data_IF_301867475763
#
_entry.id   IF_301867475763
#
_cell.length_a   1.000
_cell.length_b   1.000
_cell.length_c   1.000
_cell.angle_alpha   90.00
_cell.angle_beta   90.00
_cell.angle_gamma   90.00
#
_symmetry.space_group_name_H-M   'P 1'
#
loop_
_entity.id
_entity.type
_entity.pdbx_description
1 polymer ?
#
# COMPACT_ATOMS: atom_id res chain seq x y z
N UNK A 1 -1.31 -2.53 2.13
CA UNK A 1 -1.86 -2.05 3.03
C UNK A 1 -2.00 -3.60 3.71
N UNK A 2 -1.87 -3.39 5.63
CA UNK A 2 -2.32 -3.97 6.62
C UNK A 2 -3.78 -3.95 5.99
N UNK A 3 -4.40 -5.30 6.35
CA UNK A 3 -5.93 -4.48 6.92
C UNK A 3 -6.34 -3.88 7.63
N UNK A 4 -7.28 -3.39 7.67
CA UNK A 4 -7.83 -2.52 9.05
C UNK A 4 -7.95 -2.92 10.17
N UNK A 5 -8.06 -4.20 10.15
CA UNK A 5 -9.00 -5.34 11.13
C UNK A 5 -6.96 -5.96 12.06
N UNK A 6 -5.89 -5.43 11.26
CA UNK A 6 -4.97 -6.08 12.12
C UNK A 6 -3.96 -4.82 12.73
N UNK A 7 -2.91 -5.24 13.32
CA UNK A 7 -1.81 -4.17 14.15
C UNK A 7 -1.18 -3.65 13.04
N UNK A 8 -0.97 -2.28 12.97
CA UNK A 8 0.01 -1.65 12.19
C UNK A 8 0.81 -1.02 12.89
N UNK A 9 2.31 -2.24 13.65
CA UNK A 9 2.96 -1.20 14.53
C UNK A 9 3.80 -0.37 14.36
N UNK A 10 4.32 -0.27 12.64
CA UNK A 10 5.05 0.80 12.03
C UNK A 10 4.11 2.04 12.18
N UNK A 11 2.83 2.01 11.49
CA UNK A 11 1.85 3.20 11.84
C UNK A 11 1.95 3.51 12.99
N UNK A 12 1.76 2.67 14.04
CA UNK A 12 1.77 3.35 16.00
C UNK A 12 3.12 4.17 15.89
N UNK A 13 4.13 3.45 15.59
CA UNK A 13 5.23 4.06 15.86
C UNK A 13 5.97 5.41 15.45
N UNK A 14 5.19 5.50 14.07
CA UNK A 14 5.35 6.82 13.38
C UNK A 14 4.18 7.79 13.90
N UNK A 15 2.82 7.14 14.33
CA UNK A 15 1.57 8.28 14.73
C UNK A 15 3.02 8.98 16.24
N UNK A 16 3.03 8.10 17.22
CA UNK A 16 3.33 8.61 18.09
C UNK A 16 4.94 9.44 18.19
N UNK A 17 5.90 8.97 17.21
CA UNK A 17 6.95 9.97 16.78
C UNK A 17 6.52 11.26 16.25
N UNK A 18 5.46 11.39 15.43
CA UNK A 18 4.89 12.93 15.20
C UNK A 18 4.07 13.60 16.30
N UNK A 19 3.31 12.68 16.85
CA UNK A 19 2.64 13.41 18.45
C UNK A 19 3.93 14.25 19.45
N UNK A 20 5.20 12.86 19.06
CA UNK A 20 6.35 13.65 20.21
C UNK A 20 6.90 15.05 19.35
N UNK A 21 7.00 14.97 18.00
CA UNK A 21 7.55 16.35 17.44
C UNK A 21 6.55 17.78 17.43
N UNK A 22 5.50 17.37 18.12
CA UNK A 22 4.43 18.37 18.43
C UNK A 22 2.88 18.40 17.80
N UNK A 23 3.25 17.58 16.66
CA UNK A 23 2.21 17.46 15.81
C UNK A 23 0.72 16.57 16.46
N UNK A 24 0.36 17.16 17.45
CA UNK A 24 -0.58 16.72 17.87
C UNK A 24 -2.16 16.67 17.32
N UNK A 25 -2.15 17.18 15.87
CA UNK A 25 -3.25 16.63 15.44
C UNK A 25 -3.69 15.60 14.31
N UNK A 26 -2.43 14.89 14.58
CA UNK A 26 -2.26 13.12 13.87
C UNK A 26 -3.21 12.73 14.93
N UNK A 27 -4.25 12.19 13.98
CA UNK A 27 -5.09 11.26 14.62
C UNK A 27 -4.54 10.14 14.78
N UNK A 28 -4.41 9.16 13.24
CA UNK A 28 -4.06 8.35 13.19
C UNK A 28 -2.64 7.87 11.75
N UNK A 29 -1.55 7.40 11.52
CA UNK A 29 -0.80 6.89 10.87
C UNK A 29 -0.74 5.56 10.31
N UNK A 30 -1.17 4.88 9.18
CA UNK A 30 -1.24 3.56 8.75
C UNK A 30 -0.12 3.60 7.38
N UNK A 31 0.65 2.53 7.93
CA UNK A 31 2.48 2.00 6.93
C UNK A 31 1.84 1.19 6.04
N UNK A 32 2.71 0.75 5.14
CA UNK A 32 3.44 -0.38 4.10
C UNK A 32 3.55 0.22 2.92
N UNK A 33 3.63 -0.80 2.00
CA UNK A 33 4.18 -0.84 0.92
C UNK A 33 3.38 0.31 -0.49
N UNK A 34 4.69 0.81 -0.93
CA UNK A 34 4.46 1.86 -1.95
C UNK A 34 5.24 0.91 -3.83
N UNK A 35 4.74 0.45 -4.30
CA UNK A 35 5.66 -0.36 -5.33
C UNK A 35 5.44 0.15 -6.67
N UNK A 36 6.60 0.42 -7.75
CA UNK A 36 6.51 0.73 -8.44
C UNK A 36 7.12 0.18 -9.43
N UNK A 37 6.37 -0.09 -10.37
CA UNK A 37 6.87 -1.78 -11.41
C UNK A 37 6.54 -0.79 -13.13
N UNK A 38 7.57 -1.19 -13.81
CA UNK A 38 7.54 -1.10 -15.24
C UNK A 38 7.37 -2.40 -15.88
N UNK A 39 6.04 -2.29 -16.71
CA UNK A 39 5.78 -3.54 -17.33
C UNK A 39 5.50 -2.74 -18.90
N UNK A 40 5.99 -3.65 -19.62
CA UNK A 40 5.70 -3.81 -21.14
C UNK A 40 4.32 -4.25 -21.41
N UNK A 41 3.85 -3.70 -22.13
CA UNK A 41 1.83 -4.19 -22.80
C UNK A 41 1.53 -3.04 -23.84
N UNK A 42 0.80 -4.03 -24.62
CA UNK A 42 0.43 -3.32 -26.14
C UNK A 42 -0.87 -1.95 -25.94
N UNK A 43 -1.28 -2.00 -24.49
CA UNK A 43 -2.47 -1.17 -24.16
C UNK A 43 -2.30 -1.29 -22.63
N UNK A 44 -3.26 -0.13 -21.84
CA UNK A 44 -3.15 0.36 -20.71
C UNK A 44 -3.95 -1.09 -20.14
N UNK A 45 -5.02 -1.34 -20.47
CA UNK A 45 -5.67 -2.40 -20.15
C UNK A 45 -5.28 -3.92 -20.24
N UNK A 46 -4.51 -4.23 -20.74
CA UNK A 46 -3.68 -5.25 -20.70
C UNK A 46 -2.51 -5.12 -19.50
N UNK A 47 -1.94 -4.00 -19.53
CA UNK A 47 -1.12 -3.51 -18.24
C UNK A 47 -1.48 -3.58 -16.92
N UNK A 48 -2.71 -2.81 -16.83
CA UNK A 48 -3.63 -3.66 -15.90
C UNK A 48 -4.39 -4.46 -15.43
N UNK A 49 -4.38 -5.20 -16.28
CA UNK A 49 -4.92 -6.65 -15.91
C UNK A 49 -2.99 -7.11 -15.28
N UNK A 50 -2.21 -7.31 -16.04
CA UNK A 50 -1.18 -7.64 -15.61
C UNK A 50 -0.78 -6.90 -14.19
N UNK A 51 -0.96 -5.82 -13.81
CA UNK A 51 -0.82 -5.53 -12.93
C UNK A 51 -1.51 -6.08 -11.56
N UNK A 52 -2.81 -5.91 -11.69
CA UNK A 52 -3.94 -6.64 -10.83
C UNK A 52 -2.97 -8.48 -10.52
N UNK A 53 -2.53 -8.91 -11.60
CA UNK A 53 -2.78 -10.42 -11.33
C UNK A 53 -1.08 -10.43 -10.75
N UNK A 54 -0.58 -9.53 -10.79
CA UNK A 54 1.33 -9.69 -9.94
C UNK A 54 0.89 -8.98 -8.33
N UNK A 55 -0.36 -8.33 -7.98
CA UNK A 55 -0.77 -8.36 -6.95
C UNK A 55 -1.61 -9.30 -6.13
N UNK A 56 -1.92 -10.02 -7.03
CA UNK A 56 -3.34 -11.24 -6.51
C UNK A 56 -2.39 -12.32 -5.80
N UNK A 57 -1.17 -12.39 -7.26
CA UNK A 57 -0.29 -13.69 -6.98
C UNK A 57 0.83 -13.39 -5.70
N UNK A 58 1.23 -11.94 -5.65
CA UNK A 58 2.91 -11.95 -5.28
C UNK A 58 2.85 -11.01 -3.92
N UNK A 59 2.07 -9.66 -4.84
CA UNK A 59 2.65 -8.10 -4.36
C UNK A 59 2.23 -7.77 -2.86
N UNK A 60 0.91 -8.34 -2.92
CA UNK A 60 0.32 -8.42 -1.71
C UNK A 60 -0.59 -9.84 -0.84
N UNK A 61 -0.28 -9.88 0.14
CA UNK A 61 -0.99 -11.10 0.78
C UNK A 61 -2.61 -10.74 0.91
N UNK A 62 -2.98 -11.88 0.52
CA UNK A 62 -4.54 -11.73 0.10
C UNK A 62 -5.20 -12.40 1.89
N UNK A 63 -4.39 -12.51 2.94
CA UNK A 63 -5.43 -12.97 4.13
C UNK A 63 -4.23 -11.76 4.75
N UNK A 64 -3.70 -10.94 4.65
CA UNK A 64 -3.44 -9.71 5.79
C UNK A 64 -3.40 -8.55 5.29
N UNK A 65 -3.14 -8.23 4.03
CA UNK A 65 -3.35 -6.97 3.32
C UNK A 65 -4.12 -6.77 1.89
N UNK A 66 -4.46 -5.50 2.03
CA UNK A 66 -5.25 -4.34 1.19
C UNK A 66 -4.61 -4.29 0.58
N UNK A 67 -4.66 -3.85 -1.37
CA UNK A 67 -3.73 -2.76 -2.24
C UNK A 67 -4.83 -1.89 -3.14
N UNK A 68 -4.03 -0.86 -3.17
CA UNK A 68 -4.71 -0.27 -4.60
C UNK A 68 -3.34 -0.08 -5.79
N UNK A 69 -4.40 -0.73 -6.92
CA UNK A 69 -3.24 0.09 -7.80
C UNK A 69 -3.63 0.57 -8.87
N UNK A 70 -2.74 1.49 -9.59
CA UNK A 70 -3.16 2.40 -10.92
C UNK A 70 -2.23 2.49 -12.02
N UNK A 71 -2.57 2.83 -13.03
CA UNK A 71 -1.57 2.72 -14.68
C UNK A 71 -1.89 3.61 -15.19
N UNK A 72 0.07 4.52 -15.27
CA UNK A 72 -0.25 5.93 -16.25
C UNK A 72 1.30 4.84 -17.43
N UNK A 73 1.13 6.13 -18.24
CA UNK A 73 1.76 5.80 -19.36
C UNK A 73 3.19 5.79 -18.60
#
# INVERSE_FOLDING_TARGET
MPRASLLDPQGQAVQHALQALGFGEVASVRAGKHLVVQVQAATREEAAAKARTMCDRLLANPVTEDYECSVSP
#
